data_IF_651708330144
#
_entry.id   IF_651708330144
#
_cell.length_a   1.000
_cell.length_b   1.000
_cell.length_c   1.000
_cell.angle_alpha   90.00
_cell.angle_beta   90.00
_cell.angle_gamma   90.00
#
_symmetry.space_group_name_H-M   'P 1'
#
loop_
_entity.id
_entity.type
_entity.pdbx_description
1 polymer ?
#
# COMPACT_ATOMS: atom_id res chain seq x y z
N UNK A 1 44.24 -11.80 61.01
CA UNK A 1 44.89 -10.84 60.37
C UNK A 1 44.10 -10.79 58.99
N UNK A 2 43.12 -9.59 59.16
CA UNK A 2 43.56 -7.75 59.33
C UNK A 2 43.72 -7.27 58.19
N UNK A 3 42.72 -6.37 57.59
CA UNK A 3 43.31 -5.34 56.52
C UNK A 3 43.33 -5.42 55.40
N UNK A 4 42.47 -4.91 54.22
CA UNK A 4 42.59 -3.32 54.31
C UNK A 4 41.93 -2.91 52.69
N UNK A 5 41.02 -2.26 52.47
CA UNK A 5 40.99 -0.76 52.06
C UNK A 5 41.69 -0.52 51.30
N UNK A 6 41.22 0.12 50.22
CA UNK A 6 41.94 1.14 49.18
C UNK A 6 41.53 0.78 47.67
N UNK A 7 40.50 1.54 47.08
CA UNK A 7 40.47 3.05 46.18
C UNK A 7 40.98 2.35 44.60
N UNK A 8 40.13 2.61 43.67
CA UNK A 8 40.24 2.77 42.44
C UNK A 8 39.60 3.49 41.42
N UNK A 9 38.94 4.65 42.39
CA UNK A 9 38.27 5.61 41.55
C UNK A 9 39.35 6.39 40.59
N UNK A 10 39.65 5.75 39.14
CA UNK A 10 40.37 6.99 38.33
C UNK A 10 41.06 5.93 37.23
N UNK A 11 39.47 6.34 36.01
CA UNK A 11 39.82 5.98 34.77
C UNK A 11 38.59 6.52 33.92
N UNK A 12 38.41 7.35 33.50
CA UNK A 12 37.47 8.37 31.96
C UNK A 12 38.01 9.64 32.45
N UNK A 13 39.34 9.70 31.72
CA UNK A 13 39.61 11.20 31.17
C UNK A 13 39.66 10.99 29.85
N UNK A 14 38.83 12.28 28.92
CA UNK A 14 39.25 12.44 27.61
C UNK A 14 38.42 11.93 26.58
N UNK A 15 37.27 12.62 26.76
CA UNK A 15 37.00 13.35 25.31
C UNK A 15 36.27 15.26 25.74
N UNK A 16 37.08 15.55 25.89
CA UNK A 16 36.53 16.93 26.01
C UNK A 16 36.83 17.92 24.60
N UNK A 17 35.27 17.53 23.69
CA UNK A 17 35.49 18.46 22.51
C UNK A 17 35.49 19.76 22.82
N UNK A 18 36.15 21.06 22.40
CA UNK A 18 36.46 22.25 22.73
C UNK A 18 35.32 23.14 22.05
N UNK A 19 34.24 23.38 22.20
CA UNK A 19 33.21 24.78 22.08
C UNK A 19 33.96 25.58 22.54
N UNK A 20 35.08 26.36 22.05
CA UNK A 20 35.95 27.63 22.49
C UNK A 20 35.83 28.34 21.12
N UNK A 21 35.57 28.33 19.80
CA UNK A 21 35.13 28.99 18.84
C UNK A 21 33.86 29.49 18.31
N UNK A 22 33.13 30.66 19.03
CA UNK A 22 32.13 31.41 18.77
C UNK A 22 32.10 32.72 20.02
N UNK A 23 32.45 33.64 20.23
CA UNK A 23 33.07 34.18 21.17
C UNK A 23 30.99 35.24 21.21
N UNK A 24 30.83 34.37 22.56
CA UNK A 24 29.63 35.58 23.27
C UNK A 24 29.17 34.70 24.59
N UNK A 25 30.15 35.61 25.32
CA UNK A 25 29.75 35.03 26.74
C UNK A 25 28.38 35.95 27.25
N UNK A 26 27.42 35.19 27.19
CA UNK A 26 26.29 36.33 28.31
C UNK A 26 25.88 35.06 29.14
N UNK A 27 26.19 35.07 30.53
CA UNK A 27 25.99 33.90 31.86
C UNK A 27 24.62 34.48 32.01
N UNK A 28 23.68 33.61 31.66
CA UNK A 28 22.49 33.35 32.71
C UNK A 28 22.34 32.90 33.70
N UNK A 29 23.07 33.28 34.90
CA UNK A 29 22.61 32.47 36.14
C UNK A 29 21.18 32.82 37.00
N UNK A 30 20.16 31.66 36.41
CA UNK A 30 19.08 31.88 37.16
C UNK A 30 19.32 31.76 38.64
N UNK A 31 18.94 32.50 39.60
CA UNK A 31 18.88 32.98 41.07
C UNK A 31 17.44 32.42 41.01
N UNK A 32 16.96 30.53 41.67
CA UNK A 32 15.71 30.50 42.09
C UNK A 32 15.79 31.74 43.63
N UNK A 33 14.89 32.78 43.08
CA UNK A 33 14.38 33.53 43.60
C UNK A 33 13.72 34.87 43.45
N UNK A 34 12.26 35.51 43.61
CA UNK A 34 11.54 36.34 42.86
C UNK A 34 11.43 36.14 41.78
N UNK A 35 10.45 36.13 41.19
CA UNK A 35 9.82 36.35 40.04
C UNK A 35 8.49 36.09 40.54
N UNK A 36 7.87 37.54 41.26
CA UNK A 36 6.61 37.74 41.09
C UNK A 36 6.55 39.37 39.87
N UNK A 37 5.46 39.37 39.64
CA UNK A 37 4.66 40.02 38.46
C UNK A 37 4.91 40.29 36.88
N UNK A 38 5.26 39.41 36.21
CA UNK A 38 4.61 39.41 34.75
C UNK A 38 3.34 39.25 34.31
N UNK A 39 2.36 39.98 34.41
CA UNK A 39 0.78 40.32 34.07
C UNK A 39 1.05 40.52 32.75
N UNK A 40 0.34 39.40 32.00
CA UNK A 40 0.39 39.57 30.40
C UNK A 40 1.11 38.76 28.89
N UNK A 41 1.81 37.48 30.00
CA UNK A 41 2.37 36.40 28.77
C UNK A 41 1.26 35.78 28.61
N UNK A 42 1.04 35.98 27.55
CA UNK A 42 0.29 35.16 26.56
C UNK A 42 0.28 33.66 26.61
N UNK A 43 -0.70 33.36 26.60
CA UNK A 43 -1.40 31.76 26.37
C UNK A 43 -0.57 30.51 25.87
N UNK A 44 0.09 31.39 24.66
CA UNK A 44 0.84 30.55 23.97
C UNK A 44 2.21 30.26 24.77
N UNK A 45 2.66 31.44 25.59
CA UNK A 45 4.22 31.11 26.48
C UNK A 45 3.71 30.26 27.77
N UNK A 46 3.19 29.93 28.32
CA UNK A 46 2.23 29.23 29.35
C UNK A 46 2.30 27.60 28.76
N UNK A 47 1.28 27.46 27.30
CA UNK A 47 1.85 26.39 26.54
C UNK A 47 3.43 25.96 26.57
N UNK A 48 3.91 26.94 26.13
CA UNK A 48 5.47 26.62 25.75
C UNK A 48 6.26 26.13 27.18
N UNK A 49 5.70 26.83 28.08
CA UNK A 49 6.28 26.57 29.23
C UNK A 49 6.05 24.83 29.83
N UNK A 50 4.63 24.81 29.62
CA UNK A 50 4.26 23.40 29.72
C UNK A 50 5.03 22.33 29.16
N UNK A 51 5.21 22.88 27.50
CA UNK A 51 6.01 21.73 27.31
C UNK A 51 7.67 21.91 27.26
N UNK A 52 7.96 22.67 27.48
CA UNK A 52 9.51 22.64 28.13
C UNK A 52 9.14 22.36 29.64
N UNK A 53 8.55 22.08 30.31
CA UNK A 53 8.65 21.76 31.70
C UNK A 53 8.39 20.35 32.33
N UNK A 54 7.51 20.00 31.09
CA UNK A 54 7.72 18.09 30.93
C UNK A 54 8.73 17.30 30.63
N UNK A 55 9.28 16.84 31.08
CA UNK A 55 10.56 16.07 30.91
C UNK A 55 10.21 14.43 30.26
N UNK A 56 10.69 14.53 28.94
CA UNK A 56 10.66 12.86 28.04
C UNK A 56 9.76 13.43 27.22
N UNK A 57 9.80 13.23 25.85
CA UNK A 57 8.86 12.68 24.82
C UNK A 57 7.60 12.92 24.83
N UNK A 58 6.90 14.04 24.66
CA UNK A 58 5.30 13.98 24.79
C UNK A 58 5.51 14.41 23.10
N UNK A 59 5.17 13.37 22.39
CA UNK A 59 4.37 13.64 20.95
C UNK A 59 2.84 13.59 21.07
N UNK A 60 2.59 15.06 20.98
CA UNK A 60 1.33 15.24 20.98
C UNK A 60 0.25 14.80 20.51
N UNK A 61 -0.10 14.09 20.62
CA UNK A 61 -1.90 13.37 19.46
C UNK A 61 -2.56 14.69 18.65
N UNK A 62 -2.90 14.64 17.29
CA UNK A 62 -3.64 16.11 16.77
C UNK A 62 -4.58 15.94 17.73
N UNK A 63 -5.53 15.04 17.91
CA UNK A 63 -6.96 15.12 18.22
C UNK A 63 -7.09 13.82 19.84
N UNK A 64 -7.24 14.25 20.95
CA UNK A 64 -7.07 13.84 22.44
C UNK A 64 -8.36 12.96 22.28
N UNK A 65 -8.27 11.61 22.41
CA UNK A 65 -9.90 10.73 22.99
C UNK A 65 -10.28 10.94 21.38
N UNK A 66 -9.15 10.70 20.31
CA UNK A 66 -9.92 10.30 19.19
C UNK A 66 -10.77 9.22 18.93
N UNK A 67 -11.80 9.30 18.73
CA UNK A 67 -13.08 8.23 18.03
C UNK A 67 -13.43 8.13 16.51
N UNK A 68 -13.15 7.21 15.59
CA UNK A 68 -13.74 7.39 14.34
C UNK A 68 -14.60 6.50 14.34
N UNK A 69 -14.99 5.91 12.91
CA UNK A 69 -15.82 4.51 12.52
C UNK A 69 -15.55 4.64 10.92
N UNK A 70 -15.67 3.48 10.20
CA UNK A 70 -15.83 3.55 8.88
C UNK A 70 -17.19 3.41 8.55
N UNK A 71 -17.81 3.82 7.44
CA UNK A 71 -18.82 4.36 7.20
C UNK A 71 -19.29 2.83 6.07
N UNK A 72 -20.56 2.94 5.45
CA UNK A 72 -20.98 2.09 4.42
C UNK A 72 -20.69 2.41 3.11
N UNK A 73 -20.15 3.46 2.93
CA UNK A 73 -19.10 3.39 1.69
C UNK A 73 -17.67 3.18 1.60
N UNK A 74 -17.05 2.73 2.64
CA UNK A 74 -15.88 2.33 3.29
C UNK A 74 -14.65 3.63 4.10
N UNK A 75 -15.34 4.48 4.17
CA UNK A 75 -14.52 5.69 4.06
C UNK A 75 -14.46 6.07 5.94
N UNK A 76 -13.13 6.73 6.51
CA UNK A 76 -13.35 6.70 7.97
C UNK A 76 -13.70 7.80 8.22
N UNK A 77 -14.45 7.95 9.23
CA UNK A 77 -14.83 9.35 9.88
C UNK A 77 -14.46 10.00 11.47
N UNK A 78 -13.80 10.54 11.58
CA UNK A 78 -14.20 11.09 13.30
C UNK A 78 -15.34 11.18 13.84
N UNK A 79 -15.71 10.74 14.72
CA UNK A 79 -16.94 10.98 15.61
C UNK A 79 -16.96 11.58 16.48
N UNK A 80 -15.52 11.82 16.83
CA UNK A 80 -15.26 12.54 18.82
C UNK A 80 -13.73 12.88 18.51
N UNK A 81 -13.53 13.05 19.93
CA UNK A 81 -12.19 13.85 20.70
C UNK A 81 -12.25 15.02 20.33
N UNK A 82 -10.81 15.70 21.01
CA UNK A 82 -10.84 17.12 20.84
C UNK A 82 -9.45 17.46 20.53
N UNK A 83 -9.60 18.17 19.23
CA UNK A 83 -8.04 19.07 18.75
C UNK A 83 -7.49 19.77 19.58
N UNK A 84 -6.37 19.71 19.60
CA UNK A 84 -5.70 20.20 20.59
C UNK A 84 -4.75 20.78 20.07
N UNK A 85 -4.33 21.29 19.03
CA UNK A 85 -3.46 21.88 18.17
C UNK A 85 -4.24 23.32 17.43
N UNK A 86 -4.02 24.51 17.54
CA UNK A 86 -4.33 25.41 16.97
C UNK A 86 -3.79 25.20 15.27
N UNK A 87 -4.75 25.00 14.58
CA UNK A 87 -4.61 24.64 12.92
C UNK A 87 -4.53 22.81 12.45
N UNK A 88 -4.85 22.63 13.17
CA UNK A 88 -5.54 20.59 12.88
C UNK A 88 -6.45 20.77 14.02
N UNK A 89 -7.44 21.24 13.87
CA UNK A 89 -9.04 20.94 13.89
C UNK A 89 -9.49 19.56 13.39
N UNK A 90 -10.73 19.28 13.82
CA UNK A 90 -11.46 18.04 13.42
C UNK A 90 -11.20 18.05 12.05
N UNK A 91 -11.71 19.24 11.07
CA UNK A 91 -11.63 18.85 10.02
C UNK A 91 -10.61 19.17 9.07
N UNK A 92 -9.47 19.54 9.22
CA UNK A 92 -7.94 19.44 8.99
C UNK A 92 -7.92 17.84 9.17
N UNK A 93 -7.80 17.31 10.55
CA UNK A 93 -7.59 16.25 10.76
C UNK A 93 -8.64 15.12 9.55
N UNK A 94 -10.11 15.40 9.43
CA UNK A 94 -10.25 14.55 8.39
C UNK A 94 -9.62 14.66 6.86
N UNK A 95 -9.25 15.42 6.77
CA UNK A 95 -8.44 15.83 5.40
C UNK A 95 -7.50 15.43 5.17
N UNK A 96 -6.87 15.75 6.19
CA UNK A 96 -5.48 14.22 6.19
C UNK A 96 -5.72 12.71 6.45
N UNK A 97 -6.80 12.41 6.88
CA UNK A 97 -7.60 11.14 6.90
C UNK A 97 -7.70 10.83 5.17
N UNK A 98 -8.70 11.57 4.71
CA UNK A 98 -9.19 11.70 3.25
C UNK A 98 -7.90 11.66 2.28
N UNK A 99 -6.77 11.93 2.80
CA UNK A 99 -5.39 12.01 1.85
C UNK A 99 -4.50 11.00 2.05
N UNK A 100 -4.45 10.66 3.28
CA UNK A 100 -3.45 9.46 3.57
C UNK A 100 -3.67 8.61 4.12
N UNK A 101 -4.90 8.42 4.24
CA UNK A 101 -5.74 6.88 5.10
C UNK A 101 -5.20 7.16 6.62
N UNK A 102 -6.30 6.55 7.39
CA UNK A 102 -6.08 6.41 8.73
C UNK A 102 -4.94 5.69 9.21
N UNK A 103 -4.51 4.89 8.87
CA UNK A 103 -3.63 4.37 8.83
C UNK A 103 -1.83 5.37 9.43
N UNK A 104 -1.94 5.61 8.26
CA UNK A 104 -1.10 6.55 7.93
C UNK A 104 -1.23 7.65 9.03
N UNK A 105 -2.47 8.49 9.22
CA UNK A 105 -2.58 9.61 9.98
C UNK A 105 -2.51 9.09 11.53
N UNK A 106 -3.19 8.01 11.77
CA UNK A 106 -2.81 7.40 13.44
C UNK A 106 -1.03 7.08 13.96
N UNK A 107 -0.72 6.88 12.79
CA UNK A 107 0.85 6.91 12.79
C UNK A 107 1.45 8.10 12.96
N UNK A 108 1.32 8.69 11.71
CA UNK A 108 2.19 10.38 11.81
C UNK A 108 1.78 11.25 12.82
N UNK A 109 0.21 11.44 12.64
CA UNK A 109 -0.29 12.83 13.46
C UNK A 109 -0.91 12.20 14.94
N UNK A 110 -1.19 10.94 15.08
CA UNK A 110 -1.65 10.40 16.64
C UNK A 110 -0.50 10.00 16.98
N UNK A 111 0.61 9.78 16.27
CA UNK A 111 1.72 9.04 17.34
C UNK A 111 1.76 7.62 17.70
N UNK A 112 0.53 7.10 17.30
CA UNK A 112 0.16 5.78 17.40
C UNK A 112 1.38 4.37 16.47
N UNK A 113 2.17 4.16 17.32
CA UNK A 113 3.37 3.74 16.66
C UNK A 113 3.00 1.94 16.21
N UNK A 114 2.67 1.61 17.38
CA UNK A 114 2.15 0.14 17.71
C UNK A 114 0.50 -0.33 16.93
N UNK A 115 1.07 -0.49 15.90
CA UNK A 115 -0.33 -1.49 15.10
C UNK A 115 0.11 -2.49 15.55
N UNK A 116 -1.36 -3.27 16.22
CA UNK A 116 -1.15 -4.40 16.17
C UNK A 116 -1.99 -5.62 15.56
N UNK A 117 -1.64 -6.39 14.33
CA UNK A 117 -2.33 -6.94 13.68
C UNK A 117 -1.91 -7.39 12.27
N UNK A 118 -2.48 -7.79 11.12
CA UNK A 118 -2.29 -7.52 9.34
C UNK A 118 -2.71 -5.98 8.82
N UNK A 119 -1.86 -5.85 8.44
CA UNK A 119 -1.92 -4.69 7.42
C UNK A 119 -3.84 -4.12 6.75
N UNK A 120 -4.07 -4.90 6.21
CA UNK A 120 -5.28 -4.76 6.30
C UNK A 120 -6.60 -4.95 7.41
N UNK A 121 -6.30 -5.81 8.72
CA UNK A 121 -7.13 -6.17 9.71
C UNK A 121 -8.49 -5.28 9.81
N UNK A 122 -8.15 -4.39 9.96
CA UNK A 122 -9.01 -3.14 10.34
C UNK A 122 -9.81 -2.84 9.11
N UNK A 123 -9.53 -3.04 8.29
CA UNK A 123 -10.35 -2.87 6.97
C UNK A 123 -12.21 -4.02 6.70
N UNK A 124 -13.18 -3.13 6.74
CA UNK A 124 -14.27 -3.76 6.39
C UNK A 124 -14.57 -3.24 4.54
N UNK A 125 -14.19 -4.80 4.50
CA UNK A 125 -14.41 -4.84 2.95
C UNK A 125 -15.96 -4.40 2.30
N UNK A 126 -15.98 -3.58 1.54
CA UNK A 126 -17.12 -3.31 0.28
C UNK A 126 -17.55 -4.55 -0.64
N UNK A 127 -18.51 -5.10 -0.86
CA UNK A 127 -19.12 -6.17 -1.64
C UNK A 127 -20.01 -5.20 -2.49
N UNK A 128 -19.69 -5.51 -3.89
CA UNK A 128 -21.23 -5.75 -4.88
C UNK A 128 -21.31 -7.38 -5.53
N UNK A 129 -22.09 -7.51 -6.02
CA UNK A 129 -22.66 -8.85 -7.07
C UNK A 129 -22.24 -7.83 -8.32
N UNK A 130 -22.00 -8.64 -8.87
CA UNK A 130 -21.46 -8.86 -10.60
C UNK A 130 -22.62 -7.73 -11.54
N UNK A 131 -23.94 -7.98 -10.57
CA UNK A 131 -24.87 -7.50 -11.62
C UNK A 131 -25.57 -5.62 -10.80
N UNK A 132 -24.53 -5.76 -9.82
CA UNK A 132 -24.72 -4.31 -9.45
C UNK A 132 -23.42 -3.32 -9.82
N UNK A 133 -22.58 -3.57 -10.53
CA UNK A 133 -21.40 -3.65 -11.00
C UNK A 133 -21.84 -2.48 -12.11
N UNK A 134 -21.24 -0.68 -11.98
CA UNK A 134 -21.61 -0.21 -13.18
C UNK A 134 -20.87 -0.14 -14.30
N UNK A 135 -21.08 0.75 -15.54
CA UNK A 135 -19.78 0.01 -16.61
C UNK A 135 -18.42 0.57 -16.20
N UNK A 136 -17.66 -0.14 -16.42
CA UNK A 136 -15.93 -0.13 -16.54
C UNK A 136 -15.12 0.61 -17.92
N UNK A 137 -14.72 1.63 -17.29
CA UNK A 137 -13.93 2.60 -18.28
C UNK A 137 -12.81 1.93 -19.20
N UNK A 138 -11.92 0.64 -17.77
CA UNK A 138 -10.82 -0.08 -17.96
C UNK A 138 -10.73 -1.34 -17.60
N UNK A 139 -10.63 -2.55 -17.90
CA UNK A 139 -10.47 -3.66 -17.16
C UNK A 139 -8.71 -3.61 -17.32
N UNK A 140 -7.99 -4.68 -16.38
CA UNK A 140 -6.89 -4.93 -16.77
C UNK A 140 -6.58 -6.39 -15.77
N UNK A 141 -5.33 -7.49 -16.12
CA UNK A 141 -5.00 -8.45 -15.26
C UNK A 141 -3.68 -8.39 -15.07
N UNK A 142 -3.45 -8.82 -13.99
CA UNK A 142 -1.95 -8.92 -13.59
C UNK A 142 -1.67 -10.44 -13.22
N UNK A 143 -0.53 -10.59 -13.48
CA UNK A 143 0.00 -11.91 -12.65
C UNK A 143 1.82 -11.34 -11.81
N UNK A 144 2.24 -11.75 -10.56
CA UNK A 144 2.94 -11.96 -9.71
C UNK A 144 3.20 -13.62 -10.20
N UNK A 145 4.47 -13.63 -10.84
CA UNK A 145 4.60 -14.87 -10.67
C UNK A 145 5.76 -15.54 -10.06
N UNK A 146 5.88 -16.71 -9.63
CA UNK A 146 6.55 -17.31 -8.87
C UNK A 146 7.78 -18.27 -9.77
N UNK A 147 8.96 -17.74 -9.27
CA UNK A 147 9.91 -18.88 -10.42
C UNK A 147 10.32 -19.98 -9.59
N UNK A 148 10.22 -20.94 -8.68
CA UNK A 148 10.60 -21.53 -8.16
C UNK A 148 9.13 -22.77 -8.19
N UNK A 149 9.29 -24.05 -8.36
CA UNK A 149 8.48 -25.07 -8.69
C UNK A 149 8.38 -26.40 -7.46
N UNK A 150 9.17 -26.38 -6.79
CA UNK A 150 9.59 -27.36 -5.61
C UNK A 150 8.35 -27.24 -4.87
N UNK A 151 8.04 -28.17 -3.91
CA UNK A 151 7.02 -28.81 -3.14
C UNK A 151 7.24 -27.10 -1.92
N UNK A 152 8.17 -26.44 -1.66
CA UNK A 152 8.14 -25.42 -1.09
C UNK A 152 7.76 -24.02 -1.97
N UNK A 153 7.15 -24.35 -3.01
CA UNK A 153 7.14 -23.72 -4.34
C UNK A 153 6.55 -21.91 -3.80
N UNK A 154 7.37 -20.96 -3.76
CA UNK A 154 6.13 -19.58 -4.24
C UNK A 154 4.66 -19.93 -4.52
N UNK A 155 3.86 -18.98 -4.34
CA UNK A 155 2.39 -19.27 -4.84
C UNK A 155 2.84 -18.50 -6.21
N UNK A 156 1.74 -18.51 -7.22
CA UNK A 156 1.27 -17.90 -8.33
C UNK A 156 0.48 -17.09 -7.72
N UNK A 157 0.16 -15.48 -8.11
CA UNK A 157 -0.85 -14.76 -7.83
C UNK A 157 -1.61 -14.29 -9.21
N UNK A 158 -2.96 -14.32 -9.17
CA UNK A 158 -3.88 -13.28 -10.30
C UNK A 158 -4.46 -12.71 -9.90
N UNK A 159 -4.63 -11.32 -10.15
CA UNK A 159 -5.53 -10.17 -10.04
C UNK A 159 -6.25 -9.59 -11.62
N UNK A 160 -7.50 -9.57 -11.38
CA UNK A 160 -8.17 -9.40 -12.06
C UNK A 160 -9.07 -7.87 -11.89
N UNK A 161 -8.80 -7.02 -12.42
CA UNK A 161 -9.70 -5.26 -11.77
C UNK A 161 -10.25 -4.72 -12.44
N UNK A 162 -11.06 -3.68 -12.65
CA UNK A 162 -11.66 -2.87 -13.52
C UNK A 162 -12.00 -1.12 -12.71
N UNK A 163 -11.98 -0.48 -13.20
CA UNK A 163 -12.36 1.29 -12.85
C UNK A 163 -13.23 1.63 -13.53
N UNK A 164 -14.41 2.38 -12.81
CA UNK A 164 -15.39 3.03 -13.32
C UNK A 164 -14.95 4.20 -13.30
N UNK A 165 -15.68 5.24 -14.35
CA UNK A 165 -15.75 6.62 -14.49
C UNK A 165 -15.76 7.61 -12.76
N UNK A 166 -16.15 7.45 -12.03
CA UNK A 166 -16.19 7.60 -10.55
C UNK A 166 -14.59 7.33 -10.12
N UNK A 167 -13.89 6.89 -10.81
CA UNK A 167 -12.39 6.26 -10.25
C UNK A 167 -12.08 5.07 -9.33
N UNK A 168 -13.46 4.23 -8.48
CA UNK A 168 -13.86 3.13 -8.00
C UNK A 168 -13.14 1.76 -8.46
N UNK A 169 -12.40 1.07 -8.15
CA UNK A 169 -11.54 0.00 -8.55
C UNK A 169 -13.01 -1.42 -7.81
N UNK A 170 -13.08 -2.16 -9.15
CA UNK A 170 -13.81 -3.59 -8.65
C UNK A 170 -12.45 -4.41 -8.79
N UNK A 171 -12.84 -5.38 -8.09
CA UNK A 171 -11.70 -6.22 -7.81
C UNK A 171 -12.78 -7.79 -8.65
N UNK A 172 -12.35 -7.85 -9.85
CA UNK A 172 -13.51 -8.53 -10.26
C UNK A 172 -12.83 -10.35 -9.78
N UNK A 173 -11.58 -10.85 -10.17
CA UNK A 173 -11.07 -11.70 -10.48
C UNK A 173 -10.02 -11.92 -9.46
N UNK A 174 -9.86 -13.00 -8.36
CA UNK A 174 -8.31 -13.30 -8.00
C UNK A 174 -8.60 -14.19 -7.39
N UNK A 175 -6.88 -14.84 -8.02
CA UNK A 175 -6.51 -16.32 -8.22
C UNK A 175 -5.46 -16.67 -7.26
N UNK A 176 -4.92 -18.02 -6.45
CA UNK A 176 -3.87 -18.03 -5.57
C UNK A 176 -3.15 -19.52 -5.77
N UNK A 177 -1.98 -20.19 -6.23
CA UNK A 177 -2.13 -21.76 -6.40
C UNK A 177 -0.83 -21.75 -6.71
N UNK A 178 0.15 -23.24 -6.13
CA UNK A 178 1.13 -23.66 -6.90
C UNK A 178 1.02 -24.10 -8.27
N UNK A 179 1.37 -23.47 -9.33
CA UNK A 179 0.93 -24.07 -10.72
C UNK A 179 2.17 -23.45 -11.71
N UNK A 180 2.64 -24.12 -12.82
CA UNK A 180 3.43 -24.25 -14.09
C UNK A 180 3.18 -22.44 -15.10
N UNK A 181 4.37 -22.10 -14.76
CA UNK A 181 4.24 -20.63 -15.43
C UNK A 181 3.04 -20.64 -16.77
N UNK A 182 2.98 -21.54 -17.67
CA UNK A 182 2.30 -21.94 -18.46
C UNK A 182 0.91 -21.58 -18.37
N UNK A 183 0.30 -22.58 -16.96
CA UNK A 183 -1.03 -22.64 -16.64
C UNK A 183 -1.38 -21.25 -16.20
N UNK A 184 -0.58 -20.57 -15.15
CA UNK A 184 -0.43 -19.06 -14.34
C UNK A 184 -1.13 -18.44 -15.98
N UNK A 185 -0.22 -18.39 -16.79
CA UNK A 185 -0.69 -17.17 -17.90
C UNK A 185 -1.52 -17.29 -18.96
N UNK A 186 -1.72 -18.54 -18.71
CA UNK A 186 -2.93 -18.96 -19.67
C UNK A 186 -4.07 -19.15 -19.21
N UNK A 187 -4.54 -18.84 -17.43
CA UNK A 187 -5.42 -18.43 -16.67
C UNK A 187 -5.59 -16.99 -17.05
N UNK A 188 -4.77 -16.41 -16.68
CA UNK A 188 -4.75 -14.57 -16.86
C UNK A 188 -4.77 -14.35 -18.57
N UNK A 189 -4.77 -14.50 -19.14
CA UNK A 189 -4.76 -14.55 -21.11
C UNK A 189 -5.99 -14.78 -21.11
N UNK A 190 -6.94 -15.99 -20.44
CA UNK A 190 -8.12 -16.15 -20.32
C UNK A 190 -9.19 -15.30 -20.15
N UNK A 191 -8.65 -15.14 -18.67
CA UNK A 191 -9.90 -13.86 -17.91
C UNK A 191 -9.42 -12.35 -18.73
N UNK A 192 -8.20 -12.16 -19.23
CA UNK A 192 -8.17 -10.85 -20.06
C UNK A 192 -9.45 -10.94 -21.28
N UNK A 193 -9.55 -12.05 -21.46
CA UNK A 193 -10.19 -12.02 -23.04
C UNK A 193 -11.49 -11.82 -22.48
N UNK A 194 -11.78 -12.92 -21.25
CA UNK A 194 -13.22 -12.41 -20.99
C UNK A 194 -13.79 -11.25 -20.42
N UNK A 195 -12.68 -10.21 -19.62
CA UNK A 195 -13.27 -8.96 -19.52
C UNK A 195 -13.05 -7.85 -20.60
N UNK A 196 -12.36 -8.36 -21.29
CA UNK A 196 -12.08 -7.41 -22.50
C UNK A 196 -10.77 -6.45 -22.22
N UNK A 197 -10.28 -6.79 -20.97
CA UNK A 197 -8.87 -6.07 -21.08
C UNK A 197 -7.70 -6.14 -22.33
N UNK A 198 -7.23 -5.19 -22.70
CA UNK A 198 -6.38 -4.98 -23.25
C UNK A 198 -4.73 -5.70 -23.38
N UNK A 199 -4.70 -5.87 -21.81
CA UNK A 199 -3.68 -6.89 -21.81
C UNK A 199 -3.51 -7.63 -20.65
N UNK A 200 -2.19 -8.43 -20.45
CA UNK A 200 -1.75 -8.80 -19.24
C UNK A 200 -0.59 -8.46 -18.72
N UNK A 201 -0.85 -8.10 -17.62
CA UNK A 201 0.56 -7.63 -17.09
C UNK A 201 1.18 -8.66 -15.82
N UNK A 202 2.36 -8.59 -16.29
CA UNK A 202 3.43 -9.36 -15.85
C UNK A 202 4.30 -8.84 -14.51
N UNK A 203 4.39 -8.89 -13.44
CA UNK A 203 5.80 -8.59 -12.41
C UNK A 203 7.11 -9.61 -13.01
N UNK A 204 8.38 -8.59 -13.72
CA UNK A 204 9.30 -9.44 -14.22
C UNK A 204 10.29 -9.64 -13.08
N UNK A 205 10.44 -8.99 -11.77
CA UNK A 205 11.53 -9.07 -11.11
C UNK A 205 12.23 -10.64 -11.07
N UNK A 206 11.56 -11.90 -11.19
CA UNK A 206 11.61 -12.72 -11.11
C UNK A 206 11.34 -13.29 -12.54
N UNK A 207 12.42 -13.81 -13.48
CA UNK A 207 12.49 -14.71 -14.76
C UNK A 207 12.55 -13.55 -15.98
N UNK A 208 12.29 -12.74 -16.14
CA UNK A 208 12.65 -11.69 -16.84
C UNK A 208 11.94 -11.92 -18.19
N UNK A 209 13.04 -11.91 -19.10
CA UNK A 209 12.43 -12.27 -20.79
C UNK A 209 12.03 -13.51 -21.15
N UNK A 210 11.76 -14.19 -19.88
CA UNK A 210 11.45 -16.18 -19.88
C UNK A 210 10.02 -15.39 -20.04
N UNK A 211 9.29 -14.70 -19.26
CA UNK A 211 7.99 -14.19 -19.79
C UNK A 211 6.92 -13.78 -20.61
N UNK A 212 7.81 -13.26 -21.49
CA UNK A 212 7.36 -13.01 -22.81
C UNK A 212 7.44 -14.29 -23.68
N UNK A 213 8.35 -14.93 -23.38
CA UNK A 213 8.34 -16.10 -24.37
C UNK A 213 7.26 -17.27 -23.92
N UNK A 214 7.18 -17.15 -22.48
CA UNK A 214 6.05 -18.11 -21.83
C UNK A 214 4.59 -17.19 -22.73
N UNK A 215 4.06 -16.24 -22.55
CA UNK A 215 3.51 -15.83 -23.06
C UNK A 215 2.81 -15.99 -24.51
N UNK A 216 3.96 -15.48 -25.74
CA UNK A 216 3.83 -15.57 -26.67
C UNK A 216 3.36 -16.80 -27.21
N UNK A 217 3.90 -17.83 -26.95
CA UNK A 217 3.37 -19.48 -26.83
C UNK A 217 2.21 -19.69 -26.15
N UNK A 218 1.92 -19.34 -25.31
CA UNK A 218 0.45 -19.61 -24.49
C UNK A 218 -1.27 -18.69 -25.37
N UNK A 219 -0.59 -17.36 -25.95
CA UNK A 219 -1.17 -17.03 -26.68
C UNK A 219 -1.61 -17.73 -28.35
N UNK A 220 -0.57 -18.44 -28.67
CA UNK A 220 0.01 -19.05 -29.78
C UNK A 220 -0.85 -20.34 -29.95
N UNK A 221 -1.04 -21.05 -28.24
CA UNK A 221 -2.44 -22.21 -27.90
C UNK A 221 -3.45 -21.70 -27.90
N UNK A 222 -3.52 -20.51 -27.52
CA UNK A 222 -5.09 -20.04 -27.06
C UNK A 222 -5.44 -20.11 -28.56
N UNK A 223 -4.92 -19.17 -29.29
CA UNK A 223 -5.59 -18.61 -30.83
C UNK A 223 -5.56 -19.94 -31.57
N UNK A 224 -5.26 -20.94 -31.70
CA UNK A 224 -5.08 -22.26 -32.59
C UNK A 224 -6.35 -22.91 -31.83
N UNK A 225 -6.73 -22.74 -30.80
CA UNK A 225 -7.71 -23.72 -29.90
C UNK A 225 -8.76 -22.99 -30.46
N UNK A 226 -8.85 -21.53 -30.79
CA UNK A 226 -9.88 -20.70 -31.14
C UNK A 226 -10.32 -20.51 -32.28
N UNK A 227 -9.48 -20.78 -33.50
CA UNK A 227 -9.44 -20.98 -34.52
C UNK A 227 -10.21 -22.24 -34.66
N UNK A 228 -9.61 -23.55 -34.16
CA UNK A 228 -10.49 -24.60 -34.57
C UNK A 228 -11.65 -24.72 -34.20
N UNK A 229 -12.42 -23.64 -32.96
CA UNK A 229 -13.44 -24.02 -32.96
C UNK A 229 -14.58 -23.29 -33.55
N UNK A 230 -14.03 -22.00 -34.44
CA UNK A 230 -14.50 -21.80 -35.75
C UNK A 230 -14.38 -22.40 -37.14
N UNK A 231 -13.39 -23.61 -37.13
CA UNK A 231 -13.28 -24.06 -38.44
C UNK A 231 -14.35 -24.15 -39.31
N UNK A 232 -15.70 -24.87 -38.64
CA UNK A 232 -17.37 -25.00 -39.67
C UNK A 232 -17.63 -23.54 -39.87
N UNK A 233 -17.49 -22.17 -39.39
CA UNK A 233 -18.07 -21.13 -39.64
C UNK A 233 -17.58 -20.83 -40.48
N UNK A 234 -18.69 -20.00 -42.02
CA UNK A 234 -17.79 -19.11 -42.86
C UNK A 234 -17.14 -18.19 -42.34
N UNK A 235 -16.07 -17.81 -43.25
CA UNK A 235 -15.25 -16.92 -42.89
C UNK A 235 -15.85 -15.14 -42.44
N UNK A 236 -16.95 -14.80 -43.43
CA UNK A 236 -17.25 -13.81 -43.25
C UNK A 236 -17.84 -13.73 -42.10
N UNK A 237 -18.44 -14.62 -41.00
CA UNK A 237 -19.03 -14.92 -40.13
C UNK A 237 -17.93 -15.17 -38.92
N UNK A 238 -17.07 -15.27 -38.99
CA UNK A 238 -15.71 -15.49 -37.73
C UNK A 238 -15.73 -14.16 -37.02
N UNK A 239 -15.78 -14.79 -36.06
CA UNK A 239 -15.32 -13.50 -35.16
C UNK A 239 -14.08 -13.13 -34.66
N UNK A 240 -13.29 -11.75 -35.25
CA UNK A 240 -12.18 -11.75 -35.07
C UNK A 240 -11.66 -11.99 -33.89
N UNK A 241 -10.73 -12.94 -33.28
CA UNK A 241 -10.21 -12.56 -31.98
C UNK A 241 -9.05 -11.57 -31.73
N UNK A 242 -9.34 -10.99 -30.94
CA UNK A 242 -8.03 -10.12 -30.42
C UNK A 242 -7.71 -10.78 -28.86
N UNK A 243 -6.30 -10.73 -28.87
CA UNK A 243 -5.56 -11.28 -28.08
C UNK A 243 -5.34 -10.30 -26.88
N UNK A 244 -5.08 -10.47 -25.88
CA UNK A 244 -4.59 -9.09 -25.43
C UNK A 244 -2.99 -8.96 -25.40
N UNK A 245 -2.53 -7.95 -25.71
CA UNK A 245 -1.04 -7.37 -25.48
C UNK A 245 -0.03 -7.81 -23.95
N UNK A 246 0.87 -8.15 -24.59
CA UNK A 246 2.11 -8.37 -22.92
C UNK A 246 2.17 -6.77 -22.56
N UNK A 247 2.07 -6.66 -21.05
CA UNK A 247 2.62 -5.79 -20.09
C UNK A 247 3.54 -5.90 -19.17
N UNK A 248 4.21 -5.62 -18.97
CA UNK A 248 5.48 -6.22 -17.80
C UNK A 248 6.27 -4.55 -16.92
N UNK A 249 6.29 -5.06 -15.69
CA UNK A 249 6.98 -4.32 -15.02
C UNK A 249 7.85 -4.75 -13.72
N UNK A 250 8.61 -4.35 -13.33
CA UNK A 250 9.79 -4.57 -12.25
C UNK A 250 9.66 -3.74 -11.09
N UNK A 251 9.47 -4.23 -10.11
CA UNK A 251 9.36 -3.95 -8.44
C UNK A 251 10.72 -3.09 -7.98
N UNK A 252 11.55 -3.50 -8.82
CA UNK A 252 12.96 -2.53 -8.47
C UNK A 252 12.80 -0.97 -8.61
N UNK A 253 11.61 -0.88 -10.04
CA UNK A 253 11.92 0.28 -11.20
C UNK A 253 11.46 1.72 -10.28
N UNK A 254 10.81 1.54 -8.44
CA UNK A 254 10.43 2.70 -7.98
C UNK A 254 9.56 2.94 -7.15
N UNK A 255 8.71 1.36 -7.08
CA UNK A 255 7.29 1.04 -6.53
C UNK A 255 7.74 0.83 -4.24
N UNK A 256 8.97 0.78 -4.88
CA UNK A 256 9.36 0.12 -3.25
C UNK A 256 9.48 -0.72 -2.91
N UNK A 257 9.62 -1.42 -1.34
CA UNK A 257 9.20 -2.46 -1.14
C UNK A 257 8.10 -3.19 -1.27
N UNK A 258 7.25 -4.42 -0.85
CA UNK A 258 5.93 -5.36 -0.75
C UNK A 258 5.28 -4.26 0.11
N UNK A 259 5.67 -4.26 1.29
CA UNK A 259 4.54 -3.49 2.58
C UNK A 259 5.05 -2.18 1.88
N UNK A 260 5.51 -1.11 1.68
CA UNK A 260 5.32 -0.08 0.85
C UNK A 260 4.22 0.28 -0.17
N UNK A 261 4.53 -0.90 -0.95
CA UNK A 261 3.63 -1.04 -2.17
C UNK A 261 2.51 -1.12 -1.45
N UNK A 262 1.97 -2.62 -0.18
CA UNK A 262 0.41 -3.00 0.33
C UNK A 262 0.04 -1.14 0.80
N UNK A 263 0.92 -0.59 1.53
CA UNK A 263 1.12 0.92 1.93
C UNK A 263 -0.03 1.94 1.20
N UNK A 264 0.85 2.06 0.21
CA UNK A 264 0.04 2.74 -0.85
C UNK A 264 -1.27 2.47 -1.20
N UNK A 265 -1.57 1.02 -1.68
CA UNK A 265 -3.02 0.33 -1.73
C UNK A 265 -3.64 0.49 -0.84
N UNK A 266 -3.92 0.26 0.66
CA UNK A 266 -4.39 0.35 1.68
C UNK A 266 -5.06 1.91 1.71
N UNK A 267 -4.40 3.29 1.34
CA UNK A 267 -5.11 4.67 1.43
C UNK A 267 -6.19 4.48 0.63
N UNK A 268 -6.49 3.37 -0.46
CA UNK A 268 -7.32 3.24 -1.09
C UNK A 268 -8.86 2.65 -0.68
N UNK A 269 -8.12 1.54 0.13
CA UNK A 269 -9.02 0.93 1.17
C UNK A 269 -9.71 1.28 2.39
N UNK A 270 -9.33 2.51 2.61
CA UNK A 270 -9.15 2.98 3.49
C UNK A 270 -10.33 4.81 3.31
N UNK A 271 -10.10 4.68 2.17
CA UNK A 271 -11.03 5.88 1.55
C UNK A 271 -12.44 5.33 0.76
N UNK A 272 -12.58 4.10 0.69
CA UNK A 272 -13.74 3.00 0.25
C UNK A 272 -13.66 3.37 -1.48
N UNK A 273 -12.12 3.69 -2.01
CA UNK A 273 -12.56 3.23 -3.28
C UNK A 273 -11.91 1.59 -3.87
N UNK A 274 -12.04 1.06 -3.23
CA UNK A 274 -12.16 -0.47 -3.55
C UNK A 274 -13.45 -1.27 -3.25
N UNK A 275 -13.89 -1.92 -4.39
CA UNK A 275 -14.94 -2.89 -4.02
C UNK A 275 -14.24 -4.10 -4.27
N UNK A 276 -15.16 -5.45 -3.40
CA UNK A 276 -14.96 -6.77 -4.18
C UNK A 276 -16.22 -6.84 -4.15
N UNK A 277 -15.97 -7.68 -5.98
CA UNK A 277 -16.74 -8.32 -6.66
C UNK A 277 -17.52 -9.63 -6.35
N UNK A 278 -18.29 -10.24 -5.82
CA UNK A 278 -18.55 -11.82 -5.48
C UNK A 278 -18.05 -12.54 -6.62
N UNK A 279 -17.52 -13.94 -5.92
CA UNK A 279 -16.79 -14.77 -6.79
C UNK A 279 -15.92 -15.17 -6.09
N UNK A 280 -14.50 -14.61 -6.56
CA UNK A 280 -13.53 -15.15 -5.91
C UNK A 280 -12.64 -14.33 -5.09
N UNK A 281 -13.35 -13.36 -4.43
CA UNK A 281 -13.12 -12.03 -3.40
C UNK A 281 -12.98 -12.73 -2.16
N UNK A 282 -13.19 -13.82 -1.59
CA UNK A 282 -12.69 -14.44 -0.35
C UNK A 282 -11.09 -14.85 -0.55
N UNK A 283 -10.60 -15.38 -1.51
CA UNK A 283 -9.41 -15.44 -1.31
C UNK A 283 -8.32 -14.11 -1.94
N UNK A 284 -8.99 -13.12 -2.04
CA UNK A 284 -7.90 -11.78 -2.18
C UNK A 284 -7.88 -11.42 -0.31
N UNK A 285 -9.42 -11.45 0.14
CA UNK A 285 -9.16 -11.44 1.65
C UNK A 285 -8.29 -11.97 2.15
N UNK A 286 -8.45 -13.46 2.08
CA UNK A 286 -7.39 -13.89 2.75
C UNK A 286 -5.95 -13.84 2.39
N UNK A 287 -5.34 -13.40 1.59
CA UNK A 287 -4.29 -13.40 1.19
C UNK A 287 -3.98 -11.20 1.45
N UNK A 288 -4.63 -10.56 1.77
CA UNK A 288 -4.95 -9.34 2.09
C UNK A 288 -4.50 -9.43 4.08
N UNK A 289 -5.50 -10.33 4.35
CA UNK A 289 -5.85 -10.43 6.44
C UNK A 289 -4.16 -11.16 6.19
N UNK A 290 -3.51 -11.59 5.66
CA UNK A 290 -2.36 -12.15 5.99
C UNK A 290 -1.00 -11.47 5.84
N UNK A 291 -1.40 -10.57 4.99
CA UNK A 291 -0.21 -9.50 4.75
C UNK A 291 0.22 -8.99 5.86
N UNK A 292 1.95 -8.72 5.87
CA UNK A 292 2.75 -9.32 5.44
C UNK A 292 3.38 -10.59 5.29
N UNK A 293 2.38 -11.55 5.84
CA UNK A 293 2.78 -12.57 6.30
C UNK A 293 2.72 -13.54 4.45
N UNK A 294 3.68 -14.38 4.30
CA UNK A 294 3.68 -15.13 2.73
C UNK A 294 2.53 -16.30 3.29
N UNK A 295 1.80 -16.46 2.21
CA UNK A 295 2.21 -16.23 0.52
C UNK A 295 2.19 -14.94 0.14
N UNK A 296 2.74 -13.71 -0.19
CA UNK A 296 2.26 -13.14 -0.50
C UNK A 296 2.13 -12.59 -2.32
N UNK A 297 1.78 -13.33 -2.87
CA UNK A 297 2.05 -13.61 -4.35
C UNK A 297 0.33 -12.72 -4.86
N UNK A 298 -0.44 -13.64 -4.26
CA UNK A 298 -1.86 -12.50 -4.76
C UNK A 298 -2.14 -11.01 -4.74
N UNK A 299 -1.32 -10.99 -3.11
CA UNK A 299 -1.41 -9.45 -2.86
C UNK A 299 -0.72 -8.81 -3.69
N UNK A 300 0.61 -8.84 -4.17
CA UNK A 300 0.88 -8.24 -4.74
C UNK A 300 0.36 -7.96 -6.10
N UNK A 301 0.32 -9.18 -6.77
CA UNK A 301 -0.84 -8.85 -8.44
C UNK A 301 -2.09 -8.19 -7.88
N UNK A 302 -2.93 -7.81 -6.79
CA UNK A 302 -3.31 -7.22 -6.48
C UNK A 302 -3.18 -5.38 -6.47
N UNK A 303 -1.67 -5.20 -5.71
CA UNK A 303 -1.25 -4.25 -6.06
C UNK A 303 -0.86 -3.69 -7.23
N UNK A 304 -0.13 -4.68 -8.24
CA UNK A 304 0.05 -4.27 -9.70
C UNK A 304 -1.01 -3.11 -10.02
N UNK A 305 -2.47 -4.35 -10.20
CA UNK A 305 -3.80 -4.32 -10.83
C UNK A 305 -4.34 -2.64 -10.59
N UNK A 306 -3.86 -2.74 -9.19
CA UNK A 306 -4.48 -1.29 -8.69
C UNK A 306 -3.36 -0.26 -9.05
N UNK A 307 -2.51 -0.61 -8.79
CA UNK A 307 -1.36 0.60 -9.53
C UNK A 307 -0.97 1.38 -11.25
N UNK A 308 -1.58 -0.21 -11.83
CA UNK A 308 -1.73 0.38 -13.36
C UNK A 308 -3.19 1.14 -13.56
N UNK A 309 -4.23 0.40 -12.93
CA UNK A 309 -5.55 1.15 -13.25
C UNK A 309 -5.87 2.96 -12.40
N UNK A 310 -4.70 2.93 -11.26
CA UNK A 310 -4.14 4.43 -10.82
C UNK A 310 -3.51 4.95 -11.48
N UNK A 311 -2.80 4.54 -13.13
CA UNK A 311 -1.68 5.08 -13.65
C UNK A 311 -0.65 5.46 -13.07
N UNK A 312 0.02 4.84 -12.20
CA UNK A 312 1.53 4.47 -11.35
C UNK A 312 2.48 3.92 -12.01
N UNK A 313 1.76 2.92 -13.27
CA UNK A 313 2.61 2.21 -14.01
C UNK A 313 2.94 3.28 -15.21
N UNK A 314 3.84 3.57 -15.67
CA UNK A 314 4.18 4.99 -17.30
C UNK A 314 3.40 4.04 -18.44
N UNK A 315 2.69 4.50 -18.90
CA UNK A 315 1.82 3.81 -19.97
C UNK A 315 2.80 3.93 -21.75
N UNK A 316 4.27 4.34 -21.35
CA UNK A 316 5.43 3.90 -22.47
C UNK A 316 5.83 2.68 -22.13
N UNK A 317 5.28 1.73 -21.15
CA UNK A 317 6.18 0.73 -20.42
C UNK A 317 4.71 -0.81 -20.70
N UNK A 318 3.18 -0.49 -21.22
CA UNK A 318 1.93 -0.96 -21.62
C UNK A 318 2.12 -1.12 -23.04
N UNK A 319 2.76 0.14 -23.99
CA UNK A 319 2.32 -0.08 -25.02
C UNK A 319 3.75 -0.02 -26.32
N UNK A 320 4.81 -0.61 -25.82
CA UNK A 320 6.06 -0.99 -26.29
C UNK A 320 6.12 -2.07 -27.32
N UNK A 321 4.82 -2.18 -28.12
CA UNK A 321 4.84 -3.44 -28.76
C UNK A 321 3.41 -3.80 -29.55
N UNK A 322 2.96 -2.57 -29.86
CA UNK A 322 1.46 -2.46 -30.86
C UNK A 322 2.38 -2.27 -31.98
N UNK A 323 3.69 -1.92 -32.82
CA UNK A 323 4.40 -1.48 -33.71
C UNK A 323 5.74 -2.79 -34.22
N UNK A 324 5.45 -3.40 -33.91
CA UNK A 324 6.65 -4.36 -33.89
C UNK A 324 6.31 -5.74 -34.53
#
# INVERSE_FOLDING_TARGET
FVGSSKDHREKLRADQWSLEKFGMTTTLRLQLGECAKLSGVDEAMEHLIRAVRFDKHHVFAAIEGLTYKQNKKGKFLITGGKAIWKGQDKKAAQEQINTWGISAFLKEAQHEVDAKGGMYDHIEFRHCERTEMPDLVRTTVWVDPAVTSTDHSDSMGIQADGIDEEGIIYRLFSWEGITSPEKAIRRAVLKAIELGSMSVGIETDQGGDTWQSVYSRVCEKILKELEATQEDIPEDERETISLPGFAQDKAGAGHGNKVHRGQQMLVDYENGMIVHVRGTHGQLEKSLGRFPRKPLDLADAAYWSWADLRERINPRDLYAFMEA
#
